data_IF_537808016694
#
_entry.id   IF_537808016694
#
_cell.length_a   1.000
_cell.length_b   1.000
_cell.length_c   1.000
_cell.angle_alpha   90.00
_cell.angle_beta   90.00
_cell.angle_gamma   90.00
#
_symmetry.space_group_name_H-M   'P 1'
#
loop_
_entity.id
_entity.type
_entity.pdbx_description
1 polymer ?
#
# COMPACT_ATOMS: atom_id res chain seq x y z
N UNK A 1 4.34 11.63 3.41
CA UNK A 1 3.74 9.85 3.15
C UNK A 1 2.15 10.35 2.57
N UNK A 2 2.38 10.03 1.16
CA UNK A 2 0.93 9.76 0.21
C UNK A 2 -0.39 9.23 1.03
N UNK A 3 -0.34 8.31 1.95
CA UNK A 3 -0.86 7.67 2.67
C UNK A 3 -1.87 9.04 3.86
N UNK A 4 -0.55 9.05 4.20
CA UNK A 4 -0.65 10.64 5.37
C UNK A 4 -1.37 11.53 5.14
N UNK A 5 -1.09 12.60 3.75
CA UNK A 5 -1.00 13.60 3.37
C UNK A 5 -3.04 13.54 3.22
N UNK A 6 -3.18 12.42 2.86
CA UNK A 6 -4.59 12.07 2.39
C UNK A 6 -5.33 11.52 2.97
N UNK A 7 -5.09 11.11 4.33
CA UNK A 7 -5.97 10.92 5.50
C UNK A 7 -6.58 9.43 4.93
N UNK A 8 -6.06 8.24 4.30
CA UNK A 8 -6.34 7.25 3.74
C UNK A 8 -5.12 6.44 4.88
N UNK A 9 -6.43 5.23 4.58
CA UNK A 9 -5.55 3.69 5.57
C UNK A 9 -5.25 2.44 4.07
N UNK A 10 -5.77 3.03 2.98
CA UNK A 10 -5.53 2.05 1.61
C UNK A 10 -5.27 2.58 0.63
N UNK A 11 -4.39 2.53 -0.61
CA UNK A 11 -4.94 2.72 -2.19
C UNK A 11 -5.09 1.74 -2.71
N UNK A 12 -5.40 2.00 -4.59
CA UNK A 12 -5.69 1.16 -5.17
C UNK A 12 -4.24 1.39 -6.57
N UNK A 13 -4.15 -0.11 -6.62
CA UNK A 13 -2.62 -0.10 -7.73
C UNK A 13 -3.36 -0.02 -8.69
N UNK A 14 -3.31 0.81 -9.62
CA UNK A 14 -4.14 0.81 -10.95
C UNK A 14 -2.54 0.20 -12.19
N UNK A 15 -3.05 -0.45 -12.83
CA UNK A 15 -2.37 -0.87 -14.33
C UNK A 15 -3.12 -0.67 -15.54
N UNK A 16 -2.85 0.11 -16.81
CA UNK A 16 -3.25 -0.06 -17.80
C UNK A 16 -4.51 0.08 -17.66
N UNK A 17 -4.97 1.65 -16.76
CA UNK A 17 -6.37 2.35 -16.44
C UNK A 17 -7.21 0.89 -15.94
N UNK A 18 -6.26 0.02 -15.50
CA UNK A 18 -7.55 -1.02 -14.85
C UNK A 18 -6.69 -1.03 -12.95
N UNK A 19 -7.93 -1.37 -12.73
CA UNK A 19 -7.55 -1.85 -10.99
C UNK A 19 -6.98 -2.77 -11.00
N UNK A 20 -5.83 -3.26 -10.02
CA UNK A 20 -5.30 -4.72 -10.53
C UNK A 20 -4.78 -4.94 -8.98
N UNK A 21 -4.92 -4.30 -7.84
CA UNK A 21 -4.53 -4.23 -6.35
C UNK A 21 -5.10 -3.32 -5.59
N UNK A 22 -4.80 -3.88 -4.26
CA UNK A 22 -4.90 -2.73 -2.96
C UNK A 22 -3.75 -3.03 -1.87
N UNK A 23 -3.21 -2.17 -1.45
CA UNK A 23 -2.01 -1.63 -1.02
C UNK A 23 -2.86 -0.78 0.35
N UNK A 24 -2.53 -1.51 1.44
CA UNK A 24 -2.92 -1.10 3.21
C UNK A 24 -1.63 -1.05 3.63
N UNK A 25 -1.79 -0.15 4.68
CA UNK A 25 -0.79 0.58 5.54
C UNK A 25 -0.07 -0.67 6.11
N UNK A 26 -1.11 -1.80 6.94
CA UNK A 26 -0.66 -3.33 7.22
C UNK A 26 0.33 -4.07 6.25
N UNK A 27 -0.37 -3.80 4.83
CA UNK A 27 0.91 -5.02 3.95
C UNK A 27 2.02 -4.20 4.00
N UNK A 28 2.71 -2.91 4.39
CA UNK A 28 3.77 -1.89 3.95
C UNK A 28 4.61 -2.65 5.59
N UNK A 29 3.86 -2.48 7.06
CA UNK A 29 4.05 -3.15 7.64
C UNK A 29 4.92 -4.55 7.74
N UNK A 30 3.96 -5.08 7.48
CA UNK A 30 4.02 -6.71 7.05
C UNK A 30 5.26 -7.08 6.13
N UNK A 31 5.38 -6.25 5.39
CA UNK A 31 6.49 -6.17 4.41
C UNK A 31 7.67 -6.45 4.96
N UNK A 32 8.02 -4.84 5.97
CA UNK A 32 8.93 -4.47 5.91
C UNK A 32 9.63 -5.18 7.01
N UNK A 33 8.67 -5.92 7.76
CA UNK A 33 9.49 -7.02 9.17
C UNK A 33 9.69 -8.60 8.62
N UNK A 34 8.87 -8.63 7.35
CA UNK A 34 9.33 -9.75 6.38
C UNK A 34 10.53 -9.73 5.89
N UNK A 35 11.16 -8.71 6.04
CA UNK A 35 12.62 -8.32 5.05
C UNK A 35 13.92 -8.13 5.75
N UNK A 36 13.87 -9.10 7.71
CA UNK A 36 14.58 -8.80 8.84
C UNK A 36 15.58 -9.62 8.80
N UNK A 37 15.54 -10.79 7.70
CA UNK A 37 16.71 -11.62 7.53
C UNK A 37 17.78 -11.82 6.24
#
# INVERSE_FOLDING_TARGET
DLMQENEVRRVVVVADDKPVGVVTRRDIVRTCLARQD
#
